data_IF_757348901202
#
_entry.id   IF_757348901202
#
_cell.length_a   1.000
_cell.length_b   1.000
_cell.length_c   1.000
_cell.angle_alpha   90.00
_cell.angle_beta   90.00
_cell.angle_gamma   90.00
#
_symmetry.space_group_name_H-M   'P 1'
#
loop_
_entity.id
_entity.type
_entity.pdbx_description
1 polymer ?
#
# COMPACT_ATOMS: atom_id res chain seq x y z
N UNK A 1 -10.06 -18.69 -1.84
CA UNK A 1 -8.98 -18.00 -1.30
C UNK A 1 -9.68 -17.48 0.07
N UNK A 2 -9.57 -17.01 1.09
CA UNK A 2 -9.85 -16.48 2.27
C UNK A 2 -10.37 -14.76 1.96
N UNK A 3 -11.27 -14.21 2.21
CA UNK A 3 -12.18 -13.23 1.53
C UNK A 3 -10.85 -11.74 1.82
N UNK A 4 -10.56 -12.65 3.25
CA UNK A 4 -9.52 -11.57 4.26
C UNK A 4 -8.38 -11.38 3.30
N UNK A 5 -7.66 -12.27 2.61
CA UNK A 5 -6.51 -12.66 1.70
C UNK A 5 -6.85 -12.16 0.56
N UNK A 6 -7.88 -11.90 0.05
CA UNK A 6 -8.10 -11.77 -1.16
C UNK A 6 -8.31 -9.91 -1.13
N UNK A 7 -8.96 -9.54 0.13
CA UNK A 7 -8.89 -7.83 0.26
C UNK A 7 -7.62 -7.31 0.54
N UNK A 8 -6.82 -8.10 1.08
CA UNK A 8 -5.35 -7.17 1.60
C UNK A 8 -4.96 -7.31 0.21
N UNK A 9 -4.49 -8.38 -0.59
CA UNK A 9 -3.90 -8.76 -2.18
C UNK A 9 -4.89 -7.62 -2.69
N UNK A 10 -6.07 -7.15 -2.98
CA UNK A 10 -6.33 -5.86 -3.45
C UNK A 10 -5.74 -5.13 -2.95
N UNK A 11 -5.90 -4.29 -2.06
CA UNK A 11 -4.87 -3.31 -1.10
C UNK A 11 -3.54 -2.72 -2.13
N UNK A 12 -3.06 -4.26 -1.45
CA UNK A 12 -1.32 -4.49 -1.79
C UNK A 12 -1.02 -3.63 -3.68
N UNK A 13 -2.00 -4.77 -4.15
CA UNK A 13 -1.96 -4.23 -5.96
C UNK A 13 -2.74 -2.55 -5.92
N UNK A 14 -3.33 -2.25 -5.44
CA UNK A 14 -4.42 -0.52 -5.69
C UNK A 14 -2.83 0.22 -5.32
N UNK A 15 -2.14 -0.32 -4.36
CA UNK A 15 -1.28 0.77 -3.53
C UNK A 15 -0.08 0.44 -4.60
N UNK A 16 0.13 -0.17 -5.09
CA UNK A 16 1.43 -0.53 -6.28
C UNK A 16 0.79 0.56 -7.61
N UNK A 17 -0.48 0.50 -7.46
CA UNK A 17 -1.01 0.87 -8.84
C UNK A 17 -0.54 2.56 -8.32
N UNK A 18 -1.07 3.02 -7.24
CA UNK A 18 -1.24 4.35 -6.77
C UNK A 18 0.38 4.74 -6.86
N UNK A 19 1.48 4.30 -6.58
CA UNK A 19 2.80 4.56 -6.14
C UNK A 19 3.40 4.69 -7.40
N UNK A 20 3.10 3.50 -8.33
CA UNK A 20 3.94 3.25 -9.82
C UNK A 20 3.10 4.28 -10.87
N UNK A 21 2.08 4.07 -11.37
CA UNK A 21 1.02 4.69 -11.88
C UNK A 21 0.61 6.22 -11.57
N UNK A 22 -0.04 6.25 -10.06
CA UNK A 22 -1.16 7.70 -10.56
C UNK A 22 -0.13 8.58 -9.96
N UNK A 23 0.88 8.34 -8.88
CA UNK A 23 1.12 9.44 -7.63
C UNK A 23 2.36 10.36 -9.05
N UNK A 24 2.29 11.68 -9.03
CA UNK A 24 2.90 12.51 -9.94
C UNK A 24 4.90 11.97 -9.45
N UNK A 25 5.59 11.90 -11.02
CA UNK A 25 6.43 12.11 -10.61
C UNK A 25 7.22 13.21 -10.74
N UNK A 26 7.70 13.26 -9.32
CA UNK A 26 8.91 14.76 -8.96
C UNK A 26 9.54 15.24 -10.27
N UNK A 27 10.12 14.49 -11.10
CA UNK A 27 11.07 15.08 -11.98
C UNK A 27 10.14 16.41 -13.05
N UNK A 28 9.06 15.09 -13.47
CA UNK A 28 7.64 16.42 -14.19
C UNK A 28 7.24 17.49 -13.60
N UNK A 29 7.75 17.84 -12.43
CA UNK A 29 6.97 19.02 -11.82
C UNK A 29 8.31 19.70 -11.72
N UNK A 30 9.41 19.54 -12.18
CA UNK A 30 10.70 20.59 -11.57
C UNK A 30 10.61 21.76 -12.76
N UNK A 31 10.52 23.00 -12.30
CA UNK A 31 10.05 24.29 -12.81
C UNK A 31 11.76 24.33 -14.17
N UNK A 32 11.59 25.07 -14.93
CA UNK A 32 12.62 25.87 -15.98
C UNK A 32 13.80 26.60 -14.39
N UNK A 33 13.36 26.56 -13.35
CA UNK A 33 14.51 27.14 -12.63
C UNK A 33 15.31 25.72 -11.86
N UNK A 34 15.23 25.16 -12.20
CA UNK A 34 15.71 23.60 -11.74
C UNK A 34 15.66 23.28 -10.26
N UNK A 35 15.05 24.52 -9.44
CA UNK A 35 14.44 23.90 -8.25
C UNK A 35 13.35 23.42 -7.81
N UNK A 36 13.19 22.07 -7.14
CA UNK A 36 12.22 21.86 -6.71
C UNK A 36 11.12 22.48 -5.52
N UNK A 37 9.83 22.76 -6.30
CA UNK A 37 8.10 23.11 -6.02
C UNK A 37 7.93 21.63 -4.69
N UNK A 38 8.65 21.73 -3.90
CA UNK A 38 8.18 20.80 -2.59
C UNK A 38 6.09 20.77 -2.77
N UNK A 39 6.12 22.00 -2.50
CA UNK A 39 4.47 22.24 -2.21
C UNK A 39 3.71 22.11 -3.16
N UNK A 40 4.34 22.30 -4.35
CA UNK A 40 3.54 21.91 -6.01
C UNK A 40 3.13 21.08 -5.89
N UNK A 41 4.51 20.36 -5.96
CA UNK A 41 4.07 18.47 -6.00
C UNK A 41 3.40 17.76 -5.00
N UNK A 42 3.71 18.23 -3.81
CA UNK A 42 2.20 17.65 -2.98
C UNK A 42 0.91 18.02 -2.90
N UNK A 43 0.63 19.25 -3.29
CA UNK A 43 -0.41 19.82 -3.79
C UNK A 43 -1.26 18.89 -5.16
N UNK A 44 -0.32 18.65 -6.21
CA UNK A 44 -0.81 17.85 -7.37
C UNK A 44 -0.57 16.04 -6.84
N UNK A 45 -0.26 15.79 -6.06
CA UNK A 45 -0.54 14.26 -5.64
C UNK A 45 -1.65 14.39 -4.85
N UNK A 46 -2.21 14.73 -4.18
CA UNK A 46 -3.82 15.09 -3.36
C UNK A 46 -5.04 15.00 -4.28
N UNK A 47 -5.11 15.18 -4.86
CA UNK A 47 -6.20 14.61 -5.72
C UNK A 47 -6.36 13.19 -6.40
N UNK A 48 -5.21 12.68 -7.05
CA UNK A 48 -4.86 11.60 -7.07
C UNK A 48 -4.68 10.21 -5.44
N UNK A 49 -4.18 10.69 -4.75
CA UNK A 49 -4.44 10.15 -3.59
C UNK A 49 -5.96 10.31 -2.98
N UNK A 50 -6.66 11.14 -3.56
CA UNK A 50 -8.15 10.70 -2.93
C UNK A 50 -9.16 9.55 -3.84
N UNK A 51 -8.59 9.66 -5.13
CA UNK A 51 -8.89 8.64 -6.36
C UNK A 51 -8.71 7.47 -5.46
N UNK A 52 -7.28 6.89 -4.88
CA UNK A 52 -6.95 6.00 -4.69
C UNK A 52 -7.63 5.78 -3.17
N UNK A 53 -7.66 6.56 -2.05
CA UNK A 53 -8.62 6.32 -1.16
C UNK A 53 -10.13 5.73 -1.56
N UNK A 54 -10.73 6.31 -2.15
CA UNK A 54 -12.02 5.94 -3.03
C UNK A 54 -12.19 4.51 -3.51
N UNK A 55 -11.25 4.64 -4.41
CA UNK A 55 -10.59 3.01 -4.88
C UNK A 55 -10.40 1.87 -3.78
N UNK A 56 -10.00 2.23 -3.03
CA UNK A 56 -9.53 1.30 -1.70
C UNK A 56 -11.49 0.55 -1.03
N UNK A 57 -11.85 1.90 -0.96
CA UNK A 57 -12.79 1.68 -0.27
C UNK A 57 -14.27 1.11 -0.75
N UNK A 58 -14.60 1.70 -1.85
CA UNK A 58 -15.38 0.84 -3.11
C UNK A 58 -15.06 -0.94 -3.13
N UNK A 59 -13.32 -0.74 -3.32
CA UNK A 59 -13.11 -2.43 -3.23
C UNK A 59 -13.32 -3.39 -2.23
N UNK A 60 -13.17 -2.73 -0.58
CA UNK A 60 -13.58 -3.21 0.52
C UNK A 60 -14.60 -3.16 0.51
N UNK A 61 -16.03 -2.69 0.35
CA UNK A 61 -17.07 -2.16 0.57
C UNK A 61 -17.80 -3.59 -0.36
N UNK A 62 -17.10 -3.65 -1.65
CA UNK A 62 -17.66 -5.11 -2.69
C UNK A 62 -17.61 -6.33 -1.72
N UNK A 63 -16.14 -6.15 -0.83
CA UNK A 63 -15.44 -7.50 -0.22
C UNK A 63 -16.17 -8.25 0.76
N UNK A 64 -16.47 -7.02 1.41
CA UNK A 64 -17.04 -6.97 2.94
C UNK A 64 -18.59 -7.58 2.57
N UNK A 65 -19.33 -7.18 1.24
CA UNK A 65 -20.72 -7.37 1.06
C UNK A 65 -20.66 -8.50 0.40
N UNK A 66 -19.74 -9.30 -0.64
CA UNK A 66 -19.64 -10.39 -1.01
C UNK A 66 -19.72 -11.59 0.45
N UNK A 67 -18.69 -10.78 1.76
CA UNK A 67 -18.74 -12.05 2.41
C UNK A 67 -19.91 -11.87 3.01
N UNK A 68 -20.84 -11.05 3.51
CA UNK A 68 -21.85 -11.10 4.57
C UNK A 68 -22.92 -11.79 3.46
N UNK A 69 -22.93 -11.96 1.97
CA UNK A 69 -23.80 -12.54 1.61
C UNK A 69 -23.64 -14.16 1.81
N UNK A 70 -22.42 -14.19 1.49
CA UNK A 70 -21.68 -16.07 1.62
C UNK A 70 -22.17 -16.71 2.61
N UNK A 71 -21.99 -15.75 4.17
CA UNK A 71 -22.14 -16.00 5.60
C UNK A 71 -23.39 -16.01 5.46
N UNK A 72 -24.68 -15.29 5.27
CA UNK A 72 -25.97 -15.09 5.78
C UNK A 72 -27.54 -15.59 5.13
N UNK A 73 -26.68 -15.98 3.26
CA UNK A 73 -27.13 -16.99 2.82
C UNK A 73 -28.47 -15.84 2.44
N UNK A 74 -28.78 -14.35 2.65
CA UNK A 74 -29.49 -13.46 1.88
C UNK A 74 -29.76 -12.66 0.90
N UNK A 75 -30.17 -12.04 0.74
CA UNK A 75 -30.66 -10.38 -0.18
C UNK A 75 -29.74 -9.63 0.26
N UNK A 76 -29.18 -9.01 -0.69
CA UNK A 76 -27.80 -8.21 -0.79
C UNK A 76 -27.80 -6.96 0.22
N UNK A 77 -29.82 -6.67 -0.01
CA UNK A 77 -30.07 -5.26 0.41
C UNK A 77 -30.29 -5.06 1.82
N UNK A 78 -30.33 -6.42 2.74
CA UNK A 78 -30.15 -6.47 4.10
C UNK A 78 -29.27 -6.44 5.02
N UNK A 79 -27.62 -7.12 4.47
CA UNK A 79 -26.68 -7.05 4.61
C UNK A 79 -25.78 -5.63 4.39
N UNK A 80 -26.12 -4.61 3.23
CA UNK A 80 -25.40 -3.72 2.86
C UNK A 80 -25.08 -2.69 3.91
N UNK A 81 -26.44 -2.39 4.56
CA UNK A 81 -25.79 -1.11 5.57
C UNK A 81 -24.59 -1.58 6.69
N UNK A 82 -24.96 -2.58 6.84
CA UNK A 82 -23.42 -3.27 8.00
C UNK A 82 -22.69 -3.49 7.11
N UNK A 83 -22.40 -3.82 5.99
CA UNK A 83 -21.16 -4.48 5.11
C UNK A 83 -20.72 -2.37 5.08
N UNK A 84 -21.22 -1.81 4.39
CA UNK A 84 -20.76 -0.31 4.64
C UNK A 84 -20.19 0.33 5.76
N UNK A 85 -21.14 0.50 7.01
CA UNK A 85 -20.72 0.74 8.24
C UNK A 85 -19.20 -0.09 8.37
N UNK A 86 -18.73 -1.48 8.46
CA UNK A 86 -17.56 -1.90 8.65
C UNK A 86 -16.74 -2.25 7.51
N UNK A 87 -17.47 -1.06 6.42
CA UNK A 87 -16.13 -1.07 5.41
C UNK A 87 -15.47 0.77 5.62
N UNK A 88 -16.62 1.53 5.73
CA UNK A 88 -16.31 3.26 5.41
C UNK A 88 -15.59 3.62 6.80
N UNK A 89 -16.04 3.26 7.96
CA UNK A 89 -15.86 3.90 9.00
C UNK A 89 -14.62 3.32 9.45
N UNK A 90 -14.19 2.36 9.71
CA UNK A 90 -12.69 1.27 10.01
C UNK A 90 -11.23 2.15 8.84
N UNK A 91 -12.28 2.13 7.81
CA UNK A 91 -10.82 2.45 6.63
C UNK A 91 -10.92 3.86 6.82
N UNK A 92 -11.90 4.51 6.68
CA UNK A 92 -12.23 6.24 6.26
C UNK A 92 -11.00 6.88 7.72
N UNK A 93 -11.74 5.86 8.98
CA UNK A 93 -11.02 6.28 10.32
C UNK A 93 -9.49 5.70 10.01
N UNK A 94 -9.27 4.62 10.37
CA UNK A 94 -7.73 4.15 10.68
C UNK A 94 -6.39 4.77 9.43
N UNK A 95 -6.95 4.80 8.07
CA UNK A 95 -6.01 4.93 7.04
C UNK A 95 -6.56 6.31 6.46
N UNK A 96 -7.52 6.92 7.23
CA UNK A 96 -7.26 8.60 6.65
C UNK A 96 -6.31 9.51 7.66
N UNK A 97 -6.38 8.74 9.41
CA UNK A 97 -5.38 9.07 10.09
C UNK A 97 -4.22 8.84 9.69
N UNK A 98 -3.66 7.41 9.16
CA UNK A 98 -2.39 7.28 8.79
C UNK A 98 -1.91 8.63 7.53
N UNK A 99 -2.93 8.67 6.68
CA UNK A 99 -2.42 9.93 5.75
C UNK A 99 -2.36 11.01 6.30
N UNK A 100 -3.06 11.26 7.05
CA UNK A 100 -3.51 12.83 7.63
C UNK A 100 -1.95 12.55 8.65
N UNK A 101 -1.36 12.01 9.61
CA UNK A 101 -0.63 12.09 10.01
C UNK A 101 0.81 12.10 9.31
N UNK A 102 0.96 11.50 8.16
CA UNK A 102 2.05 11.33 7.03
C UNK A 102 1.81 12.81 6.58
N UNK A 103 0.79 13.67 6.45
CA UNK A 103 0.56 14.76 5.45
C UNK A 103 1.21 16.05 6.20
N UNK A 104 0.56 15.91 7.88
CA UNK A 104 1.11 16.80 8.87
C UNK A 104 2.86 16.53 9.47
N UNK A 105 2.87 14.71 9.46
CA UNK A 105 4.60 15.01 10.14
C UNK A 105 5.26 14.23 8.73
N UNK A 106 5.81 14.65 8.09
CA UNK A 106 6.64 13.86 6.83
C UNK A 106 7.45 13.26 7.33
N UNK A 107 8.38 13.45 8.33
CA UNK A 107 9.34 12.47 9.17
C UNK A 107 8.82 11.42 9.51
N UNK A 108 7.59 11.02 9.71
CA UNK A 108 6.90 9.81 10.11
C UNK A 108 6.81 8.61 8.97
N UNK A 109 7.32 8.82 8.03
CA UNK A 109 7.71 8.15 7.01
C UNK A 109 9.28 7.26 7.51
N UNK A 110 9.81 8.32 8.28
CA UNK A 110 11.22 7.52 8.20
C UNK A 110 12.01 5.82 8.63
N UNK A 111 10.60 5.91 9.77
CA UNK A 111 11.32 4.06 10.03
C UNK A 111 11.43 3.07 9.15
N UNK A 112 9.84 3.49 8.13
CA UNK A 112 10.14 1.94 7.78
C UNK A 112 10.68 2.90 5.70
N UNK A 113 10.86 4.21 5.30
CA UNK A 113 11.94 4.78 4.34
C UNK A 113 13.47 4.15 4.65
N UNK A 114 13.91 4.43 6.02
CA UNK A 114 14.89 4.20 6.19
C UNK A 114 15.48 2.18 6.11
N UNK A 115 14.29 1.70 6.68
CA UNK A 115 14.67 0.66 6.51
C UNK A 115 14.38 -0.40 5.00
N UNK A 116 12.68 0.01 4.81
CA UNK A 116 12.55 -1.25 3.99
C UNK A 116 13.13 0.01 2.35
N UNK A 117 12.34 1.18 2.65
CA UNK A 117 12.81 2.25 1.22
C UNK A 117 14.60 1.94 1.16
N UNK A 118 14.95 2.17 2.07
CA UNK A 118 16.45 2.06 1.65
C UNK A 118 17.01 0.53 0.87
N UNK A 119 16.56 -0.57 1.22
CA UNK A 119 16.20 -1.34 0.83
C UNK A 119 16.05 -1.62 -0.48
N UNK A 120 15.42 -1.54 -0.98
CA UNK A 120 14.50 -0.30 -2.46
C UNK A 120 15.52 0.36 -3.40
N UNK A 121 16.20 0.66 -2.58
CA UNK A 121 17.24 1.65 -3.39
C UNK A 121 18.93 1.51 -3.32
N UNK A 122 18.95 1.01 -2.51
CA UNK A 122 20.82 0.51 -2.02
C UNK A 122 21.53 0.11 -3.20
N UNK A 123 20.99 -0.79 -3.66
CA UNK A 123 21.87 -1.00 -5.17
C UNK A 123 22.07 0.87 -5.91
N UNK A 124 21.21 0.97 -6.27
CA UNK A 124 20.80 2.46 -7.01
C UNK A 124 21.81 3.60 -6.19
N UNK A 125 21.55 3.65 -4.98
CA UNK A 125 22.34 4.97 -4.28
C UNK A 125 24.14 4.52 -3.93
N UNK A 126 24.51 3.35 -4.39
CA UNK A 126 25.64 2.43 -3.78
C UNK A 126 26.37 3.17 -5.32
N UNK A 127 25.55 2.47 -6.80
CA UNK A 127 26.05 3.19 -7.80
C UNK A 127 25.89 4.52 -7.59
N UNK A 128 24.87 5.24 -7.53
CA UNK A 128 25.24 6.93 -7.52
C UNK A 128 26.44 7.44 -6.66
N UNK A 129 26.77 6.84 -5.21
CA UNK A 129 27.86 7.74 -4.77
C UNK A 129 29.13 6.90 -5.17
N UNK A 130 29.40 6.39 -5.75
CA UNK A 130 30.49 5.50 -6.08
C UNK A 130 30.31 6.40 -8.09
N UNK A 131 29.78 6.36 -8.54
CA UNK A 131 30.06 7.04 -10.02
C UNK A 131 30.58 8.05 -9.69
N UNK A 132 30.28 9.03 -8.45
CA UNK A 132 30.33 10.60 -8.58
C UNK A 132 31.44 10.49 -7.41
N UNK A 133 31.76 9.77 -6.78
CA UNK A 133 33.06 10.08 -5.84
C UNK A 133 33.96 10.33 -6.19
N UNK A 134 34.77 10.94 -5.76
CA UNK A 134 36.10 11.75 -6.14
C UNK A 134 37.39 10.26 -5.46
N UNK A 135 37.18 10.09 -3.93
CA UNK A 135 38.35 8.97 -3.48
C UNK A 135 37.86 7.50 -3.65
N UNK A 136 38.71 6.71 -4.27
CA UNK A 136 38.11 5.34 -4.08
C UNK A 136 38.14 4.69 -2.62
N UNK A 137 38.98 5.55 -1.38
CA UNK A 137 39.08 5.04 -0.33
C UNK A 137 37.55 5.17 0.63
N UNK A 138 37.47 6.88 0.33
CA UNK A 138 35.96 7.39 1.17
C UNK A 138 34.72 6.35 0.60
N UNK A 139 34.74 5.89 -0.95
CA UNK A 139 33.76 4.95 -1.15
C UNK A 139 33.97 3.54 -0.70
N UNK A 140 35.02 3.59 -0.48
CA UNK A 140 35.53 1.92 0.39
C UNK A 140 34.67 2.17 1.58
N UNK A 141 34.97 3.09 2.55
CA UNK A 141 34.90 3.53 3.64
C UNK A 141 33.13 3.60 4.14
N UNK A 142 32.22 3.77 3.43
CA UNK A 142 31.19 4.36 3.06
C UNK A 142 30.75 3.21 2.59
N UNK A 143 30.98 2.36 1.53
CA UNK A 143 30.53 1.46 1.25
C UNK A 143 30.07 0.38 1.89
N UNK A 144 30.53 0.26 3.09
CA UNK A 144 30.21 -0.37 3.83
C UNK A 144 28.96 -0.42 4.55
N UNK A 145 28.58 1.33 4.73
CA UNK A 145 27.11 1.43 5.31
C UNK A 145 26.34 3.21 4.27
N UNK A 146 25.92 2.84 2.95
CA UNK A 146 25.48 3.56 2.31
C UNK A 146 23.81 4.10 2.71
N UNK A 147 23.48 3.84 3.53
CA UNK A 147 22.63 4.22 4.97
C UNK A 147 22.71 5.20 5.40
N UNK A 148 23.55 5.69 6.02
CA UNK A 148 24.28 7.02 6.45
C UNK A 148 24.48 7.92 5.44
N UNK A 149 24.30 7.66 4.39
CA UNK A 149 24.18 9.02 3.04
C UNK A 149 22.81 8.80 2.60
N UNK A 150 22.00 8.13 2.19
CA UNK A 150 20.59 8.20 1.87
C UNK A 150 19.44 8.16 2.74
N UNK A 151 19.66 7.79 3.82
CA UNK A 151 18.73 7.73 5.16
C UNK A 151 18.83 9.35 5.51
N UNK A 152 19.28 10.32 5.85
CA UNK A 152 19.26 11.31 6.29
C UNK A 152 18.52 12.36 5.07
N UNK A 153 18.55 12.25 3.65
CA UNK A 153 18.62 12.82 2.65
C UNK A 153 16.60 12.18 2.50
N UNK A 154 15.96 13.35 2.70
CA UNK A 154 14.01 13.09 2.14
C UNK A 154 13.90 14.49 0.98
N UNK A 155 12.47 14.23 0.36
CA UNK A 155 12.12 15.04 -0.62
C UNK A 155 12.18 16.63 0.39
N UNK A 156 11.73 16.58 1.50
CA UNK A 156 11.27 18.15 2.27
C UNK A 156 13.20 18.97 2.16
N UNK A 157 14.23 18.30 2.58
CA UNK A 157 15.38 18.38 2.62
C UNK A 157 16.56 18.11 1.49
N UNK A 158 15.86 18.06 0.57
CA UNK A 158 16.56 17.50 -0.74
C UNK A 158 17.63 18.76 -1.24
N UNK A 159 16.88 20.00 -1.40
CA UNK A 159 17.54 20.94 -1.92
C UNK A 159 18.86 21.86 -1.26
N UNK A 160 18.61 21.89 0.38
CA UNK A 160 19.65 21.89 1.54
C UNK A 160 20.60 20.84 1.02
N UNK A 161 20.64 19.62 0.96
CA UNK A 161 21.05 18.45 1.23
C UNK A 161 22.25 18.60 -0.04
N UNK A 162 21.57 19.05 -1.23
CA UNK A 162 22.41 19.20 -2.69
C UNK A 162 22.95 20.35 -2.44
N UNK A 163 22.66 21.39 -1.91
CA UNK A 163 23.90 22.82 -2.04
C UNK A 163 24.90 21.77 -1.20
N UNK A 164 24.36 21.41 0.15
CA UNK A 164 26.10 20.85 0.67
C UNK A 164 26.62 19.81 0.01
N UNK A 165 26.33 18.97 -0.63
CA UNK A 165 27.21 17.67 -1.23
C UNK A 165 27.69 18.42 -2.57
N UNK A 166 27.29 19.34 -3.32
CA UNK A 166 27.49 20.45 -4.80
C UNK A 166 28.45 21.51 -4.03
N UNK A 167 28.79 21.51 -3.20
CA UNK A 167 29.67 23.21 -2.62
C UNK A 167 30.83 22.84 -2.54
N UNK A 168 31.55 23.11 -3.87
CA UNK A 168 32.88 23.63 -4.16
C UNK A 168 34.45 23.67 -2.75
N UNK A 169 33.41 24.56 -1.85
CA UNK A 169 34.48 25.32 -1.05
C UNK A 169 34.67 24.06 0.40
N UNK A 170 33.60 22.71 0.22
CA UNK A 170 33.09 21.96 1.05
C UNK A 170 33.93 20.46 0.66
N UNK A 171 34.91 19.93 1.72
CA UNK A 171 35.87 18.38 1.97
C UNK A 171 34.48 17.62 1.37
N UNK A 172 33.84 17.93 1.04
CA UNK A 172 32.69 16.73 0.16
C UNK A 172 33.05 16.03 -0.78
N UNK A 173 33.61 14.45 -1.04
CA UNK A 173 34.36 14.13 -2.27
C UNK A 173 33.54 13.63 -2.98
N UNK A 174 32.25 14.32 -3.90
CA UNK A 174 31.92 13.77 -5.02
C UNK A 174 32.05 15.45 -5.66
N UNK A 175 32.04 14.40 -7.51
CA UNK A 175 32.40 15.59 -8.26
C UNK A 175 31.24 14.88 -9.17
N UNK A 176 30.08 15.81 -9.18
CA UNK A 176 28.89 15.83 -10.29
C UNK A 176 29.07 16.65 -11.53
N UNK A 177 30.14 16.97 -11.60
CA UNK A 177 30.35 17.47 -13.53
C UNK A 177 31.14 16.39 -14.00
N UNK A 178 31.35 15.30 -13.57
CA UNK A 178 31.74 14.03 -14.19
C UNK A 178 30.69 13.26 -14.96
N UNK A 179 30.98 13.48 -16.36
CA UNK A 179 30.08 12.52 -17.31
C UNK A 179 30.03 10.99 -17.03
N UNK A 180 28.91 10.24 -17.04
CA UNK A 180 28.78 8.70 -16.95
C UNK A 180 28.43 8.50 -18.18
N UNK A 181 29.39 7.57 -18.59
CA UNK A 181 29.06 6.87 -20.17
C UNK A 181 27.75 5.98 -20.81
N UNK A 182 27.09 5.35 -19.32
CA UNK A 182 25.58 4.76 -19.17
C UNK A 182 24.82 5.78 -19.01
N UNK A 183 24.91 6.76 -19.17
CA UNK A 183 23.74 7.71 -18.80
C UNK A 183 22.60 8.06 -19.54
N UNK A 184 21.33 8.16 -19.27
CA UNK A 184 20.13 8.80 -20.09
C UNK A 184 20.78 10.19 -20.38
N UNK A 185 21.17 10.75 -21.60
CA UNK A 185 21.68 11.66 -21.68
C UNK A 185 20.48 13.19 -21.12
N UNK A 186 19.36 12.51 -20.79
CA UNK A 186 18.59 13.39 -20.33
C UNK A 186 18.53 13.78 -18.78
N UNK A 187 19.11 13.10 -18.28
CA UNK A 187 19.03 13.08 -16.40
C UNK A 187 20.28 13.46 -16.09
N UNK A 188 20.24 14.61 -14.99
CA UNK A 188 21.37 15.24 -14.42
C UNK A 188 21.55 14.55 -13.53
N UNK A 189 22.49 14.47 -12.55
CA UNK A 189 23.41 13.53 -10.86
C UNK A 189 21.88 14.41 -9.95
N UNK A 190 21.91 15.16 -9.77
CA UNK A 190 20.63 15.79 -8.73
C UNK A 190 19.38 15.06 -9.55
N UNK A 191 18.98 14.93 -10.67
CA UNK A 191 17.36 14.40 -10.62
C UNK A 191 17.65 12.74 -10.34
N UNK A 192 18.75 12.05 -10.70
CA UNK A 192 19.20 11.17 -10.49
C UNK A 192 19.21 10.53 -8.55
N UNK A 193 19.71 11.54 -7.76
CA UNK A 193 19.46 11.66 -6.86
C UNK A 193 17.79 11.45 -6.20
N UNK A 194 17.59 12.50 -6.57
CA UNK A 194 16.01 12.69 -6.27
C UNK A 194 15.30 11.66 -6.53
N UNK A 195 15.27 11.10 -7.79
CA UNK A 195 14.83 9.67 -7.74
C UNK A 195 14.57 8.70 -6.98
N UNK A 196 16.20 8.26 -6.51
CA UNK A 196 16.37 7.39 -5.46
C UNK A 196 15.50 7.66 -4.20
N UNK A 197 16.05 9.12 -3.71
CA UNK A 197 14.98 9.90 -2.75
C UNK A 197 13.83 9.47 -2.42
N UNK A 198 13.00 10.02 -3.53
CA UNK A 198 11.70 9.78 -4.10
C UNK A 198 11.07 8.15 -3.49
N UNK A 199 11.93 7.36 -4.60
CA UNK A 199 11.81 6.02 -4.19
C UNK A 199 11.39 5.53 -2.75
N UNK A 200 12.56 5.83 -2.17
CA UNK A 200 12.71 5.30 -0.88
C UNK A 200 11.79 5.81 0.15
N UNK A 201 11.21 7.23 -0.19
CA UNK A 201 9.81 7.71 0.83
C UNK A 201 8.94 7.29 0.54
N UNK A 202 8.85 6.70 -1.00
CA UNK A 202 7.27 6.47 -1.16
C UNK A 202 6.81 4.39 -0.93
N UNK A 203 8.57 3.70 -0.50
CA UNK A 203 8.07 2.46 -0.34
C UNK A 203 7.79 2.73 1.35
N UNK A 204 8.44 3.24 2.07
CA UNK A 204 8.28 4.12 3.15
C UNK A 204 6.86 4.23 3.49
N UNK A 205 6.21 5.22 2.86
CA UNK A 205 4.72 5.78 3.38
C UNK A 205 3.70 4.41 2.68
N UNK A 206 4.13 3.33 1.53
CA UNK A 206 3.60 2.21 0.94
C UNK A 206 3.37 1.24 1.92
N UNK A 207 4.67 1.09 2.95
CA UNK A 207 4.97 0.24 4.22
C UNK A 207 3.57 0.40 5.01
N UNK A 208 3.69 2.19 5.42
CA UNK A 208 2.77 2.57 6.14
C UNK A 208 0.90 2.00 5.77
N UNK A 209 0.70 2.23 4.98
CA UNK A 209 -0.31 2.25 4.00
C UNK A 209 -0.55 0.52 4.32
N UNK A 210 0.36 -0.32 4.05
CA UNK A 210 -0.25 -1.94 4.18
C UNK A 210 -0.15 -1.83 5.40
N UNK A 211 0.81 -1.95 6.27
CA UNK A 211 0.61 -2.02 7.84
C UNK A 211 -1.07 -1.94 8.46
N UNK A 212 -1.16 -0.52 8.20
CA UNK A 212 -2.51 0.12 8.43
C UNK A 212 -3.42 -0.85 8.23
N UNK A 213 -3.37 -1.13 6.59
CA UNK A 213 -4.50 -2.08 6.02
C UNK A 213 -4.43 -3.30 6.72
N UNK A 214 -3.12 -3.97 7.24
CA UNK A 214 -3.24 -5.41 7.39
C UNK A 214 -3.89 -5.27 8.75
N UNK A 215 -3.99 -4.03 10.03
CA UNK A 215 -4.44 -3.71 11.00
C UNK A 215 -6.21 -3.39 10.48
N UNK A 216 -6.78 -3.28 9.84
CA UNK A 216 -7.92 -2.60 9.53
C UNK A 216 -8.67 -3.94 8.94
N UNK A 217 -7.94 -4.57 8.15
CA UNK A 217 -8.45 -5.72 7.28
C UNK A 217 -8.48 -6.80 8.52
N UNK A 218 -7.81 -6.99 9.12
CA UNK A 218 -7.81 -7.72 10.28
C UNK A 218 -9.04 -7.62 11.54
N UNK A 219 -9.45 -5.77 11.43
CA UNK A 219 -10.39 -5.92 12.75
C UNK A 219 -11.66 -5.61 12.04
N UNK A 220 -11.89 -5.69 10.80
CA UNK A 220 -13.38 -5.60 9.83
C UNK A 220 -13.54 -7.46 9.85
N UNK A 221 -12.57 -8.20 9.92
CA UNK A 221 -12.80 -9.13 9.43
C UNK A 221 -13.02 -9.88 11.04
N UNK A 222 -12.82 -9.68 11.93
CA UNK A 222 -13.06 -10.29 12.99
C UNK A 222 -14.36 -9.92 13.67
N UNK A 223 -14.91 -8.32 13.47
CA UNK A 223 -16.39 -7.95 13.35
C UNK A 223 -17.26 -8.55 12.28
N UNK A 224 -16.91 -8.64 11.29
CA UNK A 224 -17.96 -9.13 10.16
C UNK A 224 -18.04 -10.49 10.68
N UNK A 225 -16.89 -11.84 11.25
CA UNK A 225 -16.99 -12.87 11.65
C UNK A 225 -18.24 -12.99 13.21
N UNK A 226 -17.92 -11.75 14.09
CA UNK A 226 -18.74 -11.77 15.16
C UNK A 226 -20.32 -11.31 15.03
N UNK A 227 -20.47 -10.72 13.95
CA UNK A 227 -21.87 -9.97 13.29
C UNK A 227 -22.39 -11.06 13.31
N UNK A 228 -23.66 -11.74 13.71
CA UNK A 228 -25.22 -12.20 13.19
C UNK A 228 -25.65 -11.62 12.11
N UNK A 229 -26.57 -12.40 11.58
CA UNK A 229 -27.21 -11.91 10.33
C UNK A 229 -28.43 -11.43 10.55
N UNK A 230 -28.52 -10.41 10.15
CA UNK A 230 -29.94 -9.62 9.75
C UNK A 230 -30.91 -10.28 9.15
N UNK A 231 -31.87 -10.93 9.01
CA UNK A 231 -32.61 -11.87 8.11
C UNK A 231 -33.65 -11.34 7.84
N UNK A 232 -34.44 -10.90 6.42
CA UNK A 232 -35.86 -10.80 6.65
C UNK A 232 -36.92 -12.02 7.40
N UNK A 233 -38.26 -11.83 7.38
CA UNK A 233 -39.03 -12.87 7.77
C UNK A 233 -39.47 -13.85 6.81
N UNK A 234 -39.26 -12.97 5.17
CA UNK A 234 -39.31 -13.99 4.36
C UNK A 234 -38.02 -14.53 4.33
N UNK A 235 -36.80 -14.43 4.18
CA UNK A 235 -35.87 -15.08 4.29
C UNK A 235 -35.59 -16.22 5.27
N UNK A 236 -36.18 -16.05 6.56
CA UNK A 236 -36.38 -16.83 7.53
C UNK A 236 -37.14 -18.16 7.00
N UNK A 237 -38.01 -17.65 6.49
CA UNK A 237 -39.06 -18.95 5.79
C UNK A 237 -38.49 -19.70 4.63
N UNK A 238 -37.49 -18.98 3.77
CA UNK A 238 -36.87 -19.93 2.57
C UNK A 238 -35.78 -20.58 3.61
N UNK A 239 -35.32 -20.09 4.60
CA UNK A 239 -33.78 -20.91 4.81
C UNK A 239 -34.45 -22.46 5.39
N UNK A 240 -35.60 -21.69 6.15
CA UNK A 240 -36.28 -22.87 7.04
C UNK A 240 -37.01 -24.23 5.77
N UNK A 241 -37.77 -23.61 4.77
CA UNK A 241 -38.44 -24.12 3.61
C UNK A 241 -36.86 -25.46 3.09
N UNK A 242 -35.90 -24.16 2.85
CA UNK A 242 -34.92 -25.14 2.20
C UNK A 242 -33.83 -26.30 3.22
N UNK A 243 -34.44 -26.21 4.38
CA UNK A 243 -33.84 -26.87 5.39
C UNK A 243 -34.23 -28.43 5.45
N UNK A 244 -35.89 -27.79 5.74
CA UNK A 244 -37.08 -29.30 5.46
C UNK A 244 -36.47 -30.24 4.11
N UNK A 245 -36.78 -29.39 3.04
CA UNK A 245 -36.01 -29.72 2.15
C UNK A 245 -35.38 -31.22 2.07
N UNK A 246 -34.09 -30.47 2.52
CA UNK A 246 -32.62 -30.74 2.13
C UNK A 246 -32.91 -32.22 3.61
N UNK A 247 -33.24 -31.81 4.54
CA UNK A 247 -33.46 -32.99 5.24
C UNK A 247 -34.21 -34.39 4.91
N UNK A 248 -35.62 -34.13 4.62
CA UNK A 248 -36.53 -35.05 3.94
C UNK A 248 -35.42 -35.94 2.61
N UNK A 249 -34.67 -35.16 1.74
CA UNK A 249 -33.70 -35.79 0.76
C UNK A 249 -33.05 -36.60 1.54
N UNK A 250 -32.25 -36.40 2.48
CA UNK A 250 -31.23 -36.97 3.15
C UNK A 250 -31.76 -38.15 3.91
N UNK A 251 -33.04 -37.78 4.97
CA UNK A 251 -33.85 -39.39 5.15
C UNK A 251 -34.21 -40.11 4.07
N UNK A 252 -34.41 -39.81 3.25
CA UNK A 252 -34.59 -40.69 1.79
C UNK A 252 -33.44 -41.49 1.35
N UNK A 253 -32.42 -40.48 1.48
CA UNK A 253 -31.47 -41.03 1.15
C UNK A 253 -30.36 -42.27 2.29
N UNK A 254 -30.99 -42.23 3.53
CA UNK A 254 -30.52 -42.75 4.28
C UNK A 254 -31.65 -44.25 4.51
N UNK A 255 -32.66 -44.21 4.38
CA UNK A 255 -33.76 -45.12 4.08
C UNK A 255 -33.21 -46.00 2.95
N UNK A 256 -32.92 -45.62 1.99
CA UNK A 256 -32.60 -46.32 0.32
C UNK A 256 -31.16 -46.77 1.06
N UNK A 257 -30.60 -46.50 1.37
CA UNK A 257 -28.88 -47.02 2.27
C UNK A 257 -29.24 -47.91 3.33
N UNK A 258 -30.00 -47.97 4.08
CA UNK A 258 -30.41 -48.85 4.88
C UNK A 258 -31.41 -50.09 4.48
N UNK A 259 -31.95 -50.14 3.62
CA UNK A 259 -32.92 -50.76 2.90
C UNK A 259 -31.97 -51.92 1.72
N UNK A 260 -31.15 -51.02 1.48
CA UNK A 260 -30.05 -51.94 0.67
C UNK A 260 -29.18 -52.72 1.04
N UNK A 261 -28.80 -52.44 2.47
CA UNK A 261 -27.97 -53.03 3.37
C UNK A 261 -28.66 -54.33 4.06
N UNK A 262 -30.08 -54.32 4.25
CA UNK A 262 -31.29 -54.93 5.07
C UNK A 262 -31.26 -56.24 3.70
N UNK A 263 -30.81 -55.77 2.80
CA UNK A 263 -31.56 -56.79 1.30
C UNK A 263 -29.85 -57.59 0.92
N UNK A 264 -28.56 -57.35 1.74
CA UNK A 264 -27.45 -58.27 1.50
C UNK A 264 -27.21 -58.75 2.69
N UNK A 265 -28.06 -59.03 3.65
CA UNK A 265 -27.63 -60.08 4.48
C UNK A 265 -29.30 -60.96 4.80
#
# INVERSE_FOLDING_TARGET
MDIYLIALIVFIVLTIIYFVVLKPDILKQIPESGIIDVEAYKTSAYPKLAIFVVAVCISQFILNTAYLNTKCSGATKDNIGTAALYTFLPWLFFLGITITMEIIYPEFKSPFSNVFGFFAVSGGATKFFTDYGKKKDFITEMCNDISVLINPITIENFEDTWVVLNDENNKVNFDFTKKIEDEDENITAKQRLLKLVQMKDNVGIASWYIYTAILITSFVYFKLAETGCSLSPEQIKENHDKYVKEQEANDKKQASANSAKASLN
#
